data_IF_456684151187
#
_entry.id   IF_456684151187
#
_cell.length_a   1.000
_cell.length_b   1.000
_cell.length_c   1.000
_cell.angle_alpha   90.00
_cell.angle_beta   90.00
_cell.angle_gamma   90.00
#
_symmetry.space_group_name_H-M   'P 1'
#
loop_
_entity.id
_entity.type
_entity.pdbx_description
1 polymer ?
#
# COMPACT_ATOMS: atom_id res chain seq x y z
N UNK A 1 1.69 9.16 44.65
CA UNK A 1 1.66 7.65 43.83
C UNK A 1 2.53 6.98 43.62
N UNK A 2 2.46 6.19 44.26
CA UNK A 2 4.14 4.71 44.20
C UNK A 2 3.93 4.90 42.64
N UNK A 3 5.50 4.43 42.16
CA UNK A 3 5.53 4.72 40.57
C UNK A 3 6.00 3.02 40.45
N UNK A 4 5.12 2.76 39.73
CA UNK A 4 5.77 0.83 39.43
C UNK A 4 6.94 0.84 37.91
N UNK A 5 8.20 0.69 38.14
CA UNK A 5 9.26 1.02 37.59
C UNK A 5 8.69 -0.24 36.71
N UNK A 6 8.71 -0.10 35.11
CA UNK A 6 8.40 -0.76 33.84
C UNK A 6 9.20 -2.10 33.82
N UNK A 7 10.64 -1.71 33.43
CA UNK A 7 11.88 -2.53 33.31
C UNK A 7 12.46 -3.40 34.31
N UNK A 8 11.98 -2.91 35.71
CA UNK A 8 11.68 -4.22 37.03
C UNK A 8 10.96 -4.66 36.55
N UNK A 9 9.59 -4.58 36.50
CA UNK A 9 8.25 -5.36 36.95
C UNK A 9 8.44 -6.48 35.62
N UNK A 10 9.28 -5.87 34.26
CA UNK A 10 9.48 -6.98 33.05
C UNK A 10 10.12 -8.42 33.44
N UNK A 11 11.26 -7.80 34.34
CA UNK A 11 12.32 -8.82 34.39
C UNK A 11 11.91 -9.93 35.54
N UNK A 12 10.86 -9.22 36.45
CA UNK A 12 9.92 -10.43 37.58
C UNK A 12 9.05 -11.20 36.82
N UNK A 13 8.79 -10.97 35.17
CA UNK A 13 7.43 -11.80 34.97
C UNK A 13 8.30 -12.92 33.80
N UNK A 14 9.29 -12.62 33.23
CA UNK A 14 10.74 -13.28 32.83
C UNK A 14 10.85 -14.21 34.21
N UNK A 15 11.39 -14.06 35.17
CA UNK A 15 11.70 -14.73 36.42
C UNK A 15 10.33 -15.75 36.98
N UNK A 16 9.16 -15.49 35.84
CA UNK A 16 8.16 -16.50 36.37
C UNK A 16 7.39 -16.24 38.17
N UNK A 17 7.68 -14.81 38.40
CA UNK A 17 7.35 -14.46 40.06
C UNK A 17 5.93 -13.99 39.85
N UNK A 18 4.99 -15.19 41.12
CA UNK A 18 3.48 -15.09 41.77
C UNK A 18 3.22 -13.22 41.33
N UNK A 19 2.14 -12.48 40.91
CA UNK A 19 1.98 -11.57 41.06
C UNK A 19 1.55 -10.56 42.30
N UNK A 20 1.30 -11.48 43.26
CA UNK A 20 1.55 -10.92 44.59
C UNK A 20 2.75 -10.91 45.02
N UNK A 21 4.01 -10.93 44.73
CA UNK A 21 5.13 -10.94 45.08
C UNK A 21 5.44 -9.53 44.64
N UNK A 22 5.09 -9.27 43.55
CA UNK A 22 5.39 -8.40 42.84
C UNK A 22 4.99 -6.87 43.09
N UNK A 23 3.41 -6.91 43.79
CA UNK A 23 2.64 -5.98 44.37
C UNK A 23 3.45 -5.55 45.94
N UNK A 24 4.19 -6.77 46.86
CA UNK A 24 4.90 -6.61 47.46
C UNK A 24 6.14 -5.67 47.55
N UNK A 25 6.69 -6.01 46.51
CA UNK A 25 7.72 -5.85 46.31
C UNK A 25 7.68 -3.97 45.69
N UNK A 26 6.75 -3.81 44.62
CA UNK A 26 6.38 -2.65 44.53
C UNK A 26 5.48 -2.01 45.80
N UNK A 27 5.16 -2.32 47.03
CA UNK A 27 4.37 -1.94 48.00
C UNK A 27 2.67 -1.16 47.21
N UNK A 28 2.22 -1.96 46.12
CA UNK A 28 1.24 -1.75 45.49
C UNK A 28 0.29 -2.70 45.63
N UNK A 29 -0.76 -2.29 45.14
CA UNK A 29 -2.45 -3.42 45.06
C UNK A 29 -1.78 -4.74 44.13
N UNK A 30 -2.37 -5.74 44.13
CA UNK A 30 -2.46 -6.79 42.97
C UNK A 30 -3.13 -6.12 41.66
N UNK A 31 -4.31 -5.36 42.04
CA UNK A 31 -4.91 -4.89 40.91
C UNK A 31 -4.25 -4.06 40.10
N UNK A 32 -3.58 -3.13 40.90
CA UNK A 32 -2.46 -2.27 40.40
C UNK A 32 -0.99 -3.05 39.19
N UNK A 33 -0.86 -3.75 39.77
CA UNK A 33 0.16 -4.62 38.70
C UNK A 33 -0.70 -5.34 37.84
N UNK A 34 -1.64 -6.23 38.10
CA UNK A 34 -2.48 -6.76 36.79
C UNK A 34 -2.91 -6.02 35.85
N UNK A 35 -3.11 -4.28 36.26
CA UNK A 35 -3.30 -3.55 35.37
C UNK A 35 -2.41 -2.71 34.97
N UNK A 36 -0.87 -3.06 35.42
CA UNK A 36 0.21 -2.77 34.74
C UNK A 36 0.70 -3.61 33.61
N UNK A 37 0.80 -4.72 33.75
CA UNK A 37 1.03 -5.84 33.25
C UNK A 37 0.04 -6.05 31.67
N UNK A 38 -0.98 -5.55 31.86
CA UNK A 38 -1.89 -5.94 31.05
C UNK A 38 -1.94 -4.59 30.21
N UNK A 39 -1.21 -3.64 30.03
CA UNK A 39 -0.56 -2.77 29.81
C UNK A 39 0.63 -2.71 29.27
N UNK A 40 1.47 -3.27 29.91
CA UNK A 40 2.54 -3.99 29.35
C UNK A 40 2.49 -5.19 28.01
N UNK A 41 1.69 -5.90 28.36
CA UNK A 41 1.55 -6.82 26.96
C UNK A 41 0.38 -6.11 25.83
N UNK A 42 -0.02 -5.46 26.23
CA UNK A 42 -1.01 -4.68 24.99
C UNK A 42 0.63 -3.72 24.33
N UNK A 43 1.77 -3.32 24.53
CA UNK A 43 2.67 -2.78 23.77
C UNK A 43 3.70 -4.08 23.71
N UNK A 44 3.46 -5.34 23.73
CA UNK A 44 4.06 -6.36 22.98
C UNK A 44 3.66 -6.32 21.47
N UNK A 45 4.35 -6.68 20.36
CA UNK A 45 4.25 -6.79 18.95
C UNK A 45 3.74 -8.50 19.17
N UNK A 46 2.31 -8.39 17.97
CA UNK A 46 1.86 -9.24 17.83
C UNK A 46 2.63 -10.88 17.31
N UNK A 47 2.45 -12.01 17.66
CA UNK A 47 2.93 -13.34 17.66
C UNK A 47 3.23 -13.24 16.19
N UNK A 48 2.60 -13.21 15.04
CA UNK A 48 2.34 -12.93 13.56
C UNK A 48 3.84 -11.95 13.77
N UNK A 49 3.65 -10.72 14.15
CA UNK A 49 4.78 -10.01 13.66
C UNK A 49 6.12 -10.77 14.43
N UNK A 50 6.29 -11.30 15.24
CA UNK A 50 7.55 -12.10 16.13
C UNK A 50 7.79 -13.22 15.07
N UNK A 51 7.15 -14.05 14.66
CA UNK A 51 7.29 -14.91 13.31
C UNK A 51 8.14 -14.43 12.63
N UNK A 52 8.34 -13.08 11.93
CA UNK A 52 8.87 -12.73 10.55
C UNK A 52 10.14 -13.05 10.75
N UNK A 53 10.47 -13.01 9.51
CA UNK A 53 12.17 -12.68 9.45
C UNK A 53 12.62 -11.43 9.53
N UNK A 54 13.90 -11.30 10.05
CA UNK A 54 14.26 -9.78 10.62
C UNK A 54 14.42 -8.56 9.42
N UNK A 55 14.10 -9.40 8.17
CA UNK A 55 14.24 -8.35 6.91
C UNK A 55 12.71 -8.09 6.66
N UNK A 56 11.70 -9.21 6.80
CA UNK A 56 10.35 -8.78 6.62
C UNK A 56 9.70 -7.84 7.61
N UNK A 57 10.22 -8.19 9.13
CA UNK A 57 10.26 -7.35 9.77
C UNK A 57 10.03 -5.49 9.52
N UNK A 58 11.62 -5.73 9.07
CA UNK A 58 11.63 -3.85 8.81
C UNK A 58 10.84 -3.52 7.08
N UNK A 59 10.76 -4.69 6.44
CA UNK A 59 9.79 -4.21 5.40
C UNK A 59 8.27 -3.90 6.01
N UNK A 60 7.86 -4.57 6.63
CA UNK A 60 6.43 -4.21 7.41
C UNK A 60 6.30 -3.07 8.24
N UNK A 61 7.29 -2.70 8.75
CA UNK A 61 7.72 -1.80 9.49
C UNK A 61 7.90 -0.27 8.34
N UNK A 62 8.56 -0.24 7.21
CA UNK A 62 8.61 0.73 6.33
C UNK A 62 7.27 0.72 5.68
N UNK A 63 6.38 -0.25 5.42
CA UNK A 63 5.25 -0.16 5.09
C UNK A 63 4.41 0.48 5.96
N UNK A 64 4.24 0.54 7.19
CA UNK A 64 2.87 1.01 7.99
C UNK A 64 3.46 2.56 7.99
N UNK A 65 4.91 3.08 7.79
CA UNK A 65 5.56 4.51 7.47
C UNK A 65 5.14 4.82 6.21
N UNK A 66 4.44 4.24 5.79
CA UNK A 66 3.47 4.54 4.75
C UNK A 66 4.64 4.38 3.33
N UNK A 67 6.04 3.90 2.95
CA UNK A 67 7.03 3.59 1.91
C UNK A 67 5.86 2.64 1.04
N UNK A 68 6.45 2.97 -0.22
CA UNK A 68 6.23 2.21 -1.42
C UNK A 68 6.39 0.71 -1.24
N UNK A 69 5.58 -0.11 -1.61
CA UNK A 69 6.34 -1.43 -1.82
C UNK A 69 7.98 -1.60 -2.03
N UNK A 70 8.36 -0.86 -3.49
CA UNK A 70 10.21 -1.29 -3.60
C UNK A 70 10.41 -0.12 -3.04
N UNK A 71 10.37 0.93 -2.47
CA UNK A 71 10.62 1.50 -1.21
C UNK A 71 11.55 0.82 0.25
N UNK A 72 9.59 0.14 0.67
CA UNK A 72 10.03 -0.23 1.71
C UNK A 72 11.20 -1.57 1.50
N UNK A 73 11.12 -2.45 0.34
CA UNK A 73 12.03 -3.74 -0.09
C UNK A 73 13.47 -2.79 0.01
N UNK A 74 13.82 -2.13 -0.45
CA UNK A 74 14.86 -1.40 -0.74
C UNK A 74 15.50 -0.82 0.33
N UNK A 75 14.53 -0.47 1.56
CA UNK A 75 15.21 -0.04 2.82
C UNK A 75 15.54 -1.08 3.92
N UNK A 76 14.58 -2.70 3.72
CA UNK A 76 14.57 -3.82 4.27
C UNK A 76 15.73 -4.63 3.40
N UNK A 77 15.61 -4.91 2.89
CA UNK A 77 17.14 -5.87 2.04
C UNK A 77 18.21 -5.25 1.41
N UNK A 78 18.49 -4.25 1.65
CA UNK A 78 19.41 -3.44 0.74
C UNK A 78 19.83 -4.05 -0.87
N UNK A 79 18.75 -4.07 -1.88
CA UNK A 79 18.14 -4.33 -3.29
C UNK A 79 19.32 -3.86 -3.71
N UNK A 80 19.91 -4.51 -4.40
CA UNK A 80 21.17 -4.09 -5.28
C UNK A 80 20.74 -3.35 -6.85
N UNK A 81 19.52 -3.23 -7.08
CA UNK A 81 18.78 -2.85 -7.95
C UNK A 81 17.46 -2.44 -7.63
N UNK A 82 16.95 -1.71 -8.42
CA UNK A 82 15.59 -0.96 -8.05
C UNK A 82 14.57 -2.07 -8.92
N UNK A 83 14.54 -2.94 -9.92
CA UNK A 83 14.25 -3.84 -10.16
C UNK A 83 14.03 -5.24 -9.14
N UNK A 84 15.13 -5.69 -8.83
CA UNK A 84 14.91 -6.41 -7.65
C UNK A 84 13.96 -6.27 -6.74
N UNK A 85 14.14 -5.02 -5.99
CA UNK A 85 13.06 -4.30 -4.96
C UNK A 85 11.43 -4.24 -5.19
N UNK A 86 11.48 -4.06 -6.94
CA UNK A 86 10.07 -4.36 -7.14
C UNK A 86 9.32 -5.57 -7.11
N UNK A 87 10.39 -6.48 -7.44
CA UNK A 87 9.98 -8.03 -7.41
C UNK A 87 9.96 -8.18 -5.93
N UNK A 88 10.60 -8.30 -5.14
CA UNK A 88 10.98 -8.37 -3.71
C UNK A 88 9.39 -7.69 -3.07
N UNK A 89 9.61 -6.80 -3.43
CA UNK A 89 8.13 -5.52 -2.76
C UNK A 89 7.20 -6.06 -2.71
N UNK A 90 7.01 -6.13 -4.33
CA UNK A 90 5.29 -7.22 -5.18
C UNK A 90 5.08 -8.57 -4.14
N UNK A 91 6.19 -9.41 -4.21
CA UNK A 91 6.19 -10.77 -3.72
C UNK A 91 5.75 -10.75 -2.30
N UNK A 92 6.53 -10.13 -1.59
CA UNK A 92 6.42 -9.67 0.27
C UNK A 92 4.89 -9.09 0.58
N UNK A 93 4.29 -8.37 -0.49
CA UNK A 93 3.17 -7.35 -0.66
C UNK A 93 1.77 -8.69 -0.43
N UNK A 94 2.30 -9.47 -1.39
CA UNK A 94 1.42 -10.68 -1.92
C UNK A 94 1.52 -12.07 -0.57
N UNK A 95 2.20 -11.86 0.23
CA UNK A 95 2.40 -13.04 1.43
C UNK A 95 1.68 -13.01 2.16
N UNK A 96 0.77 -13.85 2.85
CA UNK A 96 -0.51 -14.26 3.77
C UNK A 96 0.17 -13.68 5.05
N UNK A 97 1.22 -14.36 5.44
CA UNK A 97 2.05 -13.55 6.97
C UNK A 97 2.46 -12.42 6.92
N UNK A 98 3.06 -11.68 6.06
CA UNK A 98 3.44 -10.29 6.33
C UNK A 98 2.13 -9.37 6.41
N UNK A 99 1.18 -10.01 5.53
CA UNK A 99 -0.53 -9.09 5.48
C UNK A 99 -1.10 -9.38 6.90
N UNK A 100 -0.77 -10.63 7.77
CA UNK A 100 -1.24 -10.82 8.97
C UNK A 100 -0.96 -10.06 9.98
N UNK A 101 0.95 -9.89 9.82
CA UNK A 101 1.28 -9.18 10.75
C UNK A 101 0.82 -7.68 10.59
N UNK A 102 0.78 -7.15 9.54
CA UNK A 102 0.55 -5.60 8.95
C UNK A 102 -0.93 -5.25 9.80
N UNK A 103 -2.23 -6.03 9.50
CA UNK A 103 -3.21 -6.30 10.23
C UNK A 103 -3.09 -6.37 11.37
N UNK A 104 -2.53 -6.99 11.92
CA UNK A 104 -3.01 -7.29 13.63
C UNK A 104 -1.80 -5.83 14.43
N UNK A 105 -0.92 -5.34 13.47
CA UNK A 105 0.23 -4.20 13.91
C UNK A 105 -0.73 -2.94 13.94
N UNK A 106 -1.92 -3.03 12.56
CA UNK A 106 -2.31 -2.04 12.57
C UNK A 106 -3.47 -2.23 13.79
N UNK A 107 -4.32 -3.59 14.23
CA UNK A 107 -5.19 -3.72 15.29
C UNK A 107 -4.90 -2.81 16.62
N UNK A 108 -3.01 -3.28 16.80
CA UNK A 108 -2.81 -2.15 17.98
C UNK A 108 -2.75 -0.93 18.40
N UNK A 109 -2.00 -0.38 16.86
CA UNK A 109 -2.10 0.81 17.03
C UNK A 109 -3.50 1.58 16.59
N UNK A 110 -4.91 0.61 16.73
CA UNK A 110 -6.27 1.28 17.07
C UNK A 110 -6.91 1.53 15.58
N UNK A 111 -6.00 1.62 14.45
CA UNK A 111 -6.17 1.84 13.11
C UNK A 111 -6.80 0.31 12.36
N UNK A 112 -7.14 -0.09 13.64
CA UNK A 112 -8.00 -1.36 12.54
C UNK A 112 -9.32 -1.30 11.75
N UNK A 113 -9.32 -2.75 10.78
CA UNK A 113 -10.40 -2.31 9.85
C UNK A 113 -11.99 -1.70 10.27
N UNK A 114 -12.45 -2.16 11.77
CA UNK A 114 -13.69 -1.37 12.28
C UNK A 114 -13.55 0.25 12.64
N UNK A 115 -12.27 0.64 12.75
CA UNK A 115 -11.90 2.02 13.25
C UNK A 115 -12.17 2.90 12.20
N UNK A 116 -10.89 2.38 11.24
CA UNK A 116 -11.01 2.74 9.50
C UNK A 116 -12.65 2.64 8.62
N UNK A 117 -13.54 2.06 8.94
CA UNK A 117 -15.15 1.69 8.56
C UNK A 117 -15.89 2.96 9.08
N UNK A 118 -15.33 3.10 10.68
CA UNK A 118 -16.36 4.36 11.46
C UNK A 118 -15.58 5.47 11.21
N UNK A 119 -14.17 5.81 10.76
CA UNK A 119 -13.73 7.34 10.24
C UNK A 119 -14.24 7.03 9.28
N UNK A 120 -15.02 6.79 8.42
CA UNK A 120 -14.82 6.76 6.63
C UNK A 120 -16.58 7.11 7.01
N UNK A 121 -17.37 6.30 7.46
CA UNK A 121 -18.44 6.93 8.31
C UNK A 121 -18.93 8.68 8.31
N UNK A 122 -17.78 8.64 9.29
CA UNK A 122 -17.87 10.15 10.62
C UNK A 122 -17.27 11.29 8.62
N UNK A 123 -16.81 10.57 8.16
CA UNK A 123 -16.67 11.55 7.04
C UNK A 123 -17.55 11.80 5.66
N UNK A 124 -18.30 10.97 5.56
CA UNK A 124 -19.61 11.02 4.86
C UNK A 124 -20.89 11.76 5.20
N UNK A 125 -21.12 11.60 6.50
CA UNK A 125 -21.40 12.32 7.63
C UNK A 125 -21.17 13.66 8.02
N UNK A 126 -20.37 14.02 7.02
CA UNK A 126 -19.55 15.38 7.75
C UNK A 126 -20.71 16.49 7.13
N UNK A 127 -20.59 17.83 8.02
CA UNK A 127 -21.46 18.81 6.97
C UNK A 127 -20.81 19.86 6.16
N UNK A 128 -19.82 19.27 5.63
CA UNK A 128 -18.61 19.72 4.42
C UNK A 128 -18.96 18.71 3.16
N UNK A 129 -19.96 19.14 2.22
CA UNK A 129 -19.65 18.69 1.38
C UNK A 129 -18.78 18.11 0.29
N UNK A 130 -17.46 19.25 0.32
CA UNK A 130 -16.26 18.83 0.29
C UNK A 130 -15.77 17.95 0.66
N UNK A 131 -15.53 17.23 1.69
CA UNK A 131 -15.60 16.39 2.89
C UNK A 131 -16.44 14.97 2.69
N UNK A 132 -17.60 15.12 2.26
CA UNK A 132 -18.28 14.40 1.93
C UNK A 132 -18.00 13.56 0.68
N UNK A 133 -17.75 14.76 0.10
CA UNK A 133 -17.46 14.07 -1.64
C UNK A 133 -16.35 13.05 -1.94
N UNK A 134 -15.47 13.40 -1.10
CA UNK A 134 -13.97 12.37 -0.84
C UNK A 134 -14.70 11.12 -0.37
N UNK A 135 -15.54 11.34 0.63
CA UNK A 135 -15.42 10.30 1.31
C UNK A 135 -16.60 9.48 0.50
N UNK A 136 -17.38 9.51 0.28
CA UNK A 136 -17.94 8.58 -1.30
C UNK A 136 -16.87 8.28 -2.46
N UNK A 137 -16.68 9.25 -2.98
CA UNK A 137 -15.41 8.49 -3.70
C UNK A 137 -14.35 7.49 -3.20
N UNK A 138 -13.98 7.84 -1.77
CA UNK A 138 -13.14 6.91 -1.51
C UNK A 138 -14.04 5.57 -1.00
N UNK A 139 -15.75 5.39 -0.63
CA UNK A 139 -16.57 4.15 -0.63
C UNK A 139 -16.71 3.64 -1.65
N UNK A 140 -16.87 4.00 -3.04
CA UNK A 140 -17.39 3.67 -4.27
C UNK A 140 -15.56 2.92 -4.75
N UNK A 141 -14.73 3.58 -4.44
CA UNK A 141 -13.54 2.92 -4.70
C UNK A 141 -13.14 1.05 -4.07
N UNK A 142 -13.86 0.99 -2.65
CA UNK A 142 -13.64 0.35 -2.00
C UNK A 142 -15.11 -0.61 -2.40
N UNK A 143 -16.17 -0.39 -2.77
CA UNK A 143 -17.03 -1.49 -3.18
C UNK A 143 -17.20 -1.55 -4.76
N UNK A 144 -16.28 -0.98 -5.66
CA UNK A 144 -15.68 -1.35 -6.83
C UNK A 144 -17.02 -1.13 -8.06
N UNK A 145 -18.04 -0.19 -6.99
CA UNK A 145 -18.77 0.77 -8.12
C UNK A 145 -17.96 1.84 -8.56
N UNK A 146 -17.02 2.00 -8.78
CA UNK A 146 -16.27 2.48 -9.63
C UNK A 146 -15.12 1.35 -10.30
N UNK A 147 -15.93 0.88 -11.48
CA UNK A 147 -15.28 0.14 -12.06
C UNK A 147 -14.43 1.06 -13.19
N UNK A 148 -13.00 0.44 -13.26
CA UNK A 148 -12.32 1.30 -14.31
C UNK A 148 -12.35 0.35 -15.22
N UNK A 149 -12.93 0.73 -16.25
CA UNK A 149 -12.79 0.28 -17.80
C UNK A 149 -11.39 0.30 -18.20
N UNK A 150 -11.19 -0.52 -17.68
CA UNK A 150 -9.85 -1.15 -18.52
C UNK A 150 -9.96 -1.15 -19.84
N UNK A 151 -9.56 -0.46 -20.34
CA UNK A 151 -9.58 -0.56 -22.18
C UNK A 151 -8.23 -1.02 -22.35
N UNK A 152 -8.37 -2.28 -22.59
CA UNK A 152 -6.86 -2.86 -22.96
C UNK A 152 -6.87 -2.82 -24.37
N UNK A 153 -6.11 -1.65 -25.06
CA UNK A 153 -6.00 -1.46 -26.19
C UNK A 153 -4.44 -2.20 -26.76
N UNK A 154 -5.56 -3.37 -27.14
CA UNK A 154 -4.78 -4.63 -28.08
C UNK A 154 -4.55 -4.09 -29.36
N UNK A 155 -3.29 -3.39 -28.96
CA UNK A 155 -2.66 -3.31 -30.57
C UNK A 155 -2.02 -4.81 -31.19
N UNK A 156 -2.77 -5.22 -32.09
CA UNK A 156 -2.46 -5.90 -33.22
C UNK A 156 -1.16 -5.73 -33.59
N UNK A 157 -0.17 -6.37 -33.63
CA UNK A 157 0.97 -6.48 -34.33
C UNK A 157 0.78 -6.15 -36.06
N UNK A 158 -0.43 -6.40 -36.34
CA UNK A 158 -0.61 -6.87 -37.57
C UNK A 158 -1.47 -5.45 -37.66
N UNK A 159 -2.34 -4.88 -36.99
CA UNK A 159 -2.99 -3.03 -37.42
C UNK A 159 -1.84 -2.62 -37.37
N UNK A 160 -0.58 -2.29 -36.69
CA UNK A 160 0.37 -1.09 -36.72
C UNK A 160 1.11 -1.31 -38.07
N UNK A 161 1.25 -2.72 -38.72
CA UNK A 161 1.98 -2.81 -39.89
C UNK A 161 0.88 -2.28 -40.92
N UNK A 162 -0.60 -2.55 -40.97
CA UNK A 162 -1.31 -2.00 -41.76
C UNK A 162 -1.17 -0.43 -42.00
N UNK A 163 -1.52 0.02 -40.64
CA UNK A 163 -1.36 2.03 -40.52
C UNK A 163 -0.31 1.93 -41.11
N UNK A 164 1.38 1.82 -40.98
CA UNK A 164 2.57 2.17 -41.39
C UNK A 164 2.12 1.91 -43.20
N UNK A 165 1.97 0.92 -43.34
CA UNK A 165 1.93 0.55 -44.78
C UNK A 165 0.87 1.56 -46.11
N UNK A 166 -0.33 1.87 -44.96
CA UNK A 166 -1.42 3.30 -45.62
C UNK A 166 -0.58 4.32 -45.47
N UNK A 167 0.05 4.90 -44.26
CA UNK A 167 0.84 5.90 -44.30
C UNK A 167 1.71 6.08 -45.28
N UNK A 168 2.55 5.15 -45.91
CA UNK A 168 3.46 5.31 -46.39
C UNK A 168 2.91 5.14 -47.82
N UNK A 169 2.22 4.81 -48.03
CA UNK A 169 1.22 5.00 -49.12
C UNK A 169 1.00 6.38 -49.73
N UNK A 170 0.01 6.84 -48.67
CA UNK A 170 -0.33 8.33 -48.31
C UNK A 170 0.77 9.33 -48.86
N UNK A 171 2.10 8.98 -48.00
CA UNK A 171 3.27 9.90 -48.44
C UNK A 171 3.89 9.95 -49.84
N UNK A 172 3.74 8.74 -50.17
CA UNK A 172 4.04 8.53 -51.64
C UNK A 172 3.25 9.13 -52.74
N UNK A 173 1.89 8.71 -52.43
CA UNK A 173 0.79 9.84 -53.31
C UNK A 173 1.34 11.55 -53.20
N UNK A 174 0.83 11.94 -51.93
CA UNK A 174 1.65 13.49 -51.27
C UNK A 174 3.10 13.58 -51.69
N UNK A 175 3.95 13.07 -52.23
CA UNK A 175 5.04 13.70 -52.79
C UNK A 175 5.49 13.52 -54.04
N UNK A 176 4.24 12.81 -55.05
CA UNK A 176 4.10 12.63 -56.22
C UNK A 176 3.21 13.68 -56.92
N UNK A 177 2.13 14.09 -55.73
CA UNK A 177 1.31 15.22 -56.22
C UNK A 177 2.11 16.25 -56.31
N UNK A 178 3.07 16.64 -54.81
CA UNK A 178 3.84 17.56 -55.13
C UNK A 178 5.12 18.02 -55.75
N UNK A 179 5.72 16.87 -56.31
CA UNK A 179 6.89 17.07 -57.82
C UNK A 179 5.81 17.41 -58.64
N UNK A 180 4.47 16.84 -59.10
CA UNK A 180 3.63 17.13 -60.49
C UNK A 180 3.21 18.94 -59.91
N UNK A 181 3.21 19.21 -58.99
CA UNK A 181 3.03 20.87 -58.83
C UNK A 181 4.30 21.63 -59.34
N UNK A 182 5.33 20.86 -58.89
CA UNK A 182 6.70 21.64 -59.08
C UNK A 182 7.07 21.52 -60.60
N UNK A 183 6.56 20.77 -60.84
CA UNK A 183 6.63 20.89 -62.60
C UNK A 183 5.90 21.40 -63.49
N UNK A 184 4.59 22.01 -63.11
CA UNK A 184 4.15 22.94 -64.15
C UNK A 184 2.78 22.37 -64.31
N UNK A 185 2.89 21.06 -64.14
CA UNK A 185 1.65 20.29 -64.36
C UNK A 185 0.50 20.30 -63.57
N UNK A 186 -0.78 21.37 -64.17
CA UNK A 186 -1.70 21.75 -63.24
C UNK A 186 -2.89 20.93 -64.08
N UNK A 187 -2.87 20.16 -65.33
CA UNK A 187 -4.11 19.47 -65.36
C UNK A 187 -4.05 18.05 -65.37
N UNK A 188 -3.77 17.48 -64.45
CA UNK A 188 -4.14 16.28 -63.39
C UNK A 188 -4.94 16.26 -62.36
N UNK A 189 -6.02 16.52 -61.99
CA UNK A 189 -7.43 15.78 -60.94
C UNK A 189 -8.42 16.27 -60.74
N UNK A 190 -9.28 15.87 -61.76
CA UNK A 190 -10.33 15.62 -62.07
C UNK A 190 -11.06 14.47 -62.75
N UNK A 191 -10.69 13.60 -62.64
CA UNK A 191 -11.07 11.87 -62.85
C UNK A 191 -11.72 11.00 -61.42
N UNK A 192 -13.35 11.01 -61.26
CA UNK A 192 -13.58 10.37 -60.31
C UNK A 192 -12.88 9.15 -59.89
#
# INVERSE_FOLDING_TARGET
>A
MKKIDDDTLQKMIEEGRPQREMARFFSVSDAAISKRIKRLKQSEPPESFKALSPGEKKFVIAKLEGKSGTAAALHAFNCGSIESAKTIGSRLSGDPDVQKAIHDLMHEEGIGRRRRVQRLRDVIEAKDLGIVAKGLDMANKLTGEYAPEKVDVSLEPQNIVAVVALLNARREELTKRIKALEEGKEDVIDAE
#
